data_IF_647765831529
#
_entry.id   IF_647765831529
#
_cell.length_a   1.000
_cell.length_b   1.000
_cell.length_c   1.000
_cell.angle_alpha   90.00
_cell.angle_beta   90.00
_cell.angle_gamma   90.00
#
_symmetry.space_group_name_H-M   'P 1'
#
loop_
_entity.id
_entity.type
_entity.pdbx_description
1 polymer ?
#
# COMPACT_ATOMS: atom_id res chain seq x y z
N UNK A 1 -21.80 -17.08 13.28
CA UNK A 1 -20.98 -16.97 12.23
C UNK A 1 -21.16 -17.68 10.99
N UNK A 2 -20.77 -19.00 10.97
CA UNK A 2 -21.12 -20.11 10.92
C UNK A 2 -22.41 -20.27 9.60
N UNK A 3 -23.17 -20.15 10.31
CA UNK A 3 -24.62 -19.79 9.59
C UNK A 3 -25.17 -18.83 8.36
N UNK A 4 -24.42 -17.47 8.78
CA UNK A 4 -24.63 -16.10 8.32
C UNK A 4 -24.02 -16.30 7.03
N UNK A 5 -22.66 -17.52 7.20
CA UNK A 5 -21.65 -17.28 6.18
C UNK A 5 -22.40 -18.52 5.08
N UNK A 6 -23.06 -19.14 5.42
CA UNK A 6 -23.42 -20.50 4.54
C UNK A 6 -24.49 -19.76 4.07
N UNK A 7 -25.51 -19.19 4.98
CA UNK A 7 -26.38 -18.51 3.96
C UNK A 7 -26.53 -17.51 2.55
N UNK A 8 -24.76 -17.22 2.94
CA UNK A 8 -24.77 -16.11 1.98
C UNK A 8 -23.67 -16.40 1.01
N UNK A 9 -22.69 -17.74 0.82
CA UNK A 9 -22.01 -18.73 0.46
C UNK A 9 -21.72 -17.58 -0.96
N UNK A 10 -22.89 -18.17 -1.60
CA UNK A 10 -22.86 -18.18 -3.19
C UNK A 10 -23.26 -16.78 -3.75
N UNK A 11 -23.97 -15.75 -2.72
CA UNK A 11 -23.53 -14.30 -3.38
C UNK A 11 -22.27 -14.00 -3.07
N UNK A 12 -21.52 -14.19 -2.02
CA UNK A 12 -19.94 -14.49 -1.64
C UNK A 12 -19.03 -14.67 -2.73
N UNK A 13 -19.46 -15.32 -3.25
CA UNK A 13 -18.72 -16.30 -4.17
C UNK A 13 -19.15 -15.92 -5.73
N UNK A 14 -20.19 -15.45 -5.93
CA UNK A 14 -20.57 -14.33 -7.03
C UNK A 14 -20.01 -13.38 -7.25
N UNK A 15 -19.57 -12.24 -6.25
CA UNK A 15 -19.21 -11.39 -6.18
C UNK A 15 -17.66 -11.26 -6.10
N UNK A 16 -16.84 -12.76 -5.20
CA UNK A 16 -15.77 -12.45 -6.03
C UNK A 16 -15.43 -13.35 -7.43
N UNK A 17 -16.14 -14.34 -7.72
CA UNK A 17 -15.81 -14.34 -9.28
C UNK A 17 -16.47 -13.08 -10.32
N UNK A 18 -17.08 -12.22 -10.16
CA UNK A 18 -17.33 -11.00 -10.95
C UNK A 18 -16.24 -10.12 -10.60
N UNK A 19 -15.44 -9.95 -9.70
CA UNK A 19 -14.25 -9.24 -9.37
C UNK A 19 -13.50 -10.06 -10.12
N UNK A 20 -12.78 -11.49 -9.90
CA UNK A 20 -12.07 -12.01 -10.67
C UNK A 20 -12.10 -12.16 -12.06
N UNK A 21 -12.81 -11.69 -12.94
CA UNK A 21 -13.22 -11.90 -14.03
C UNK A 21 -14.01 -10.87 -15.23
N UNK A 22 -12.91 -9.57 -14.04
CA UNK A 22 -13.62 -8.07 -13.99
C UNK A 22 -14.79 -7.87 -14.51
N UNK A 23 -15.93 -8.97 -14.91
CA UNK A 23 -17.08 -8.02 -14.75
C UNK A 23 -17.71 -7.09 -14.26
N UNK A 24 -17.15 -6.53 -12.92
CA UNK A 24 -17.13 -5.84 -12.08
C UNK A 24 -15.96 -5.15 -11.13
N UNK A 25 -15.90 -3.42 -11.26
CA UNK A 25 -15.01 -3.50 -10.02
C UNK A 25 -15.10 -3.59 -8.67
N UNK A 26 -14.42 -3.88 -7.43
CA UNK A 26 -14.58 -3.75 -5.97
C UNK A 26 -14.91 -3.12 -5.59
N UNK A 27 -14.53 -1.60 -5.84
CA UNK A 27 -15.15 -0.46 -5.43
C UNK A 27 -16.85 -0.15 -5.63
N UNK A 28 -16.80 -0.56 -6.74
CA UNK A 28 -18.40 -0.07 -7.43
C UNK A 28 -19.09 -1.02 -6.29
N UNK A 29 -18.47 -2.48 -6.71
CA UNK A 29 -19.17 -3.41 -5.78
C UNK A 29 -19.52 -3.07 -4.40
N UNK A 30 -18.60 -2.42 -3.65
CA UNK A 30 -18.53 -2.24 -2.18
C UNK A 30 -19.47 -0.73 -2.24
N UNK A 31 -19.42 -0.03 -3.04
CA UNK A 31 -20.38 1.14 -2.79
C UNK A 31 -21.73 0.48 -3.01
N UNK A 32 -22.02 -0.13 -3.25
CA UNK A 32 -23.48 -0.93 -3.79
C UNK A 32 -23.94 -1.33 -2.68
N UNK A 33 -23.15 -2.47 -2.17
CA UNK A 33 -23.20 -3.22 -0.81
C UNK A 33 -23.59 -2.14 0.14
N UNK A 34 -22.60 -0.97 0.41
CA UNK A 34 -22.82 -0.17 1.19
C UNK A 34 -24.04 0.76 1.68
N UNK A 35 -24.72 0.84 -0.12
CA UNK A 35 -25.49 1.78 -0.31
C UNK A 35 -27.14 1.09 -0.34
N UNK A 36 -27.28 -0.42 -0.03
CA UNK A 36 -28.06 -1.15 -0.08
C UNK A 36 -28.48 -1.85 1.31
N UNK A 37 -29.45 -1.29 2.10
CA UNK A 37 -29.44 -2.57 3.75
C UNK A 37 -30.11 -3.60 3.53
N UNK A 38 -30.71 -3.93 2.40
CA UNK A 38 -31.35 -5.49 2.04
C UNK A 38 -30.41 -6.30 1.44
N UNK A 39 -28.68 -6.11 1.29
CA UNK A 39 -27.95 -6.47 1.55
C UNK A 39 -26.82 -6.49 2.55
N UNK A 40 -26.84 -6.20 3.20
CA UNK A 40 -26.45 -6.44 4.85
C UNK A 40 -25.92 -7.66 4.88
N UNK A 41 -26.60 -8.31 5.21
CA UNK A 41 -26.14 -9.98 5.37
C UNK A 41 -25.36 -10.61 4.63
N UNK A 42 -25.01 -10.18 3.26
CA UNK A 42 -24.21 -11.19 2.36
C UNK A 42 -22.79 -9.99 2.82
N UNK A 43 -22.84 -8.61 2.63
CA UNK A 43 -21.67 -7.77 3.32
C UNK A 43 -21.13 -7.81 4.72
N UNK A 44 -21.99 -8.64 5.67
CA UNK A 44 -21.65 -9.41 6.79
C UNK A 44 -20.53 -10.65 6.74
N UNK A 45 -21.85 -11.01 5.85
CA UNK A 45 -20.84 -12.72 5.93
C UNK A 45 -19.32 -12.42 4.78
N UNK A 46 -19.22 -11.47 4.51
CA UNK A 46 -17.54 -10.40 3.38
C UNK A 46 -16.86 -10.42 4.36
N UNK A 47 -17.18 -9.53 5.52
CA UNK A 47 -16.76 -9.14 6.93
C UNK A 47 -16.46 -10.65 7.75
N UNK A 48 -16.87 -11.40 7.82
CA UNK A 48 -16.84 -12.59 8.67
C UNK A 48 -15.57 -13.34 7.79
N UNK A 49 -15.58 -13.50 6.45
CA UNK A 49 -14.36 -14.42 5.42
C UNK A 49 -13.33 -13.41 5.97
N UNK A 50 -13.32 -12.22 5.59
CA UNK A 50 -12.48 -11.35 5.63
C UNK A 50 -11.62 -10.82 7.65
N UNK A 51 -12.55 -11.22 8.55
CA UNK A 51 -11.74 -11.51 9.76
C UNK A 51 -11.16 -12.81 9.65
N UNK A 52 -11.61 -14.01 9.14
CA UNK A 52 -10.89 -15.49 9.44
C UNK A 52 -9.59 -15.49 8.75
N UNK A 53 -9.60 -14.70 7.65
CA UNK A 53 -8.17 -14.65 7.39
C UNK A 53 -7.33 -13.49 7.82
N UNK A 54 -8.13 -12.41 8.22
CA UNK A 54 -6.83 -11.40 9.36
C UNK A 54 -6.49 -12.27 10.24
N UNK A 55 -6.87 -13.34 11.03
CA UNK A 55 -6.60 -14.17 12.15
C UNK A 55 -5.72 -15.52 11.69
N UNK A 56 -6.29 -15.51 10.51
CA UNK A 56 -4.89 -16.74 9.96
C UNK A 56 -3.62 -15.99 9.61
N UNK A 57 -3.72 -15.01 8.93
CA UNK A 57 -2.74 -14.23 8.52
C UNK A 57 -1.70 -13.38 9.78
N UNK A 58 -2.64 -12.98 10.96
CA UNK A 58 -1.78 -12.71 12.41
C UNK A 58 -1.18 -14.23 12.96
N UNK A 59 -2.01 -15.27 13.37
CA UNK A 59 -1.19 -16.70 13.64
C UNK A 59 0.21 -16.48 12.71
N UNK A 60 0.03 -16.57 10.91
CA UNK A 60 0.86 -16.79 10.50
C UNK A 60 2.25 -15.77 10.62
N UNK A 61 1.95 -14.56 10.67
CA UNK A 61 2.70 -13.66 11.18
C UNK A 61 3.69 -13.62 12.57
N UNK A 62 2.56 -14.54 13.53
CA UNK A 62 3.17 -14.31 14.78
C UNK A 62 4.40 -15.33 14.69
N UNK A 63 4.64 -16.47 13.28
CA UNK A 63 5.32 -17.61 13.82
C UNK A 63 6.38 -17.54 12.68
N UNK A 64 6.27 -16.85 11.56
CA UNK A 64 7.19 -16.47 11.02
C UNK A 64 8.39 -15.10 10.55
N UNK A 65 9.02 -15.30 11.12
CA UNK A 65 10.28 -14.28 11.16
C UNK A 65 10.53 -13.50 9.61
N UNK A 66 10.68 -14.43 8.82
CA UNK A 66 10.65 -13.50 7.62
C UNK A 66 9.62 -13.21 7.08
N UNK A 67 8.42 -13.12 7.18
CA UNK A 67 7.50 -12.64 7.09
C UNK A 67 6.70 -11.59 7.80
N UNK A 68 7.65 -11.46 9.16
CA UNK A 68 8.00 -9.83 10.05
C UNK A 68 8.63 -9.45 9.34
N UNK A 69 9.91 -9.23 8.60
CA UNK A 69 11.06 -8.49 8.30
C UNK A 69 10.57 -7.51 7.07
N UNK A 70 9.79 -8.95 6.05
CA UNK A 70 9.16 -8.56 4.91
C UNK A 70 8.19 -7.64 5.15
N UNK A 71 7.29 -7.74 6.09
CA UNK A 71 5.95 -6.87 6.29
C UNK A 71 6.70 -5.56 6.93
N UNK A 72 7.63 -5.96 7.76
CA UNK A 72 8.08 -4.48 8.57
C UNK A 72 8.97 -3.63 7.31
N UNK A 73 9.83 -4.29 6.33
CA UNK A 73 10.53 -3.19 5.12
C UNK A 73 9.19 -2.89 4.31
N UNK A 74 8.04 -3.45 4.19
CA UNK A 74 6.71 -2.88 3.15
C UNK A 74 6.30 -1.40 3.83
N UNK A 75 5.83 -1.61 5.55
CA UNK A 75 5.80 -0.88 6.06
C UNK A 75 6.80 0.61 6.23
N UNK A 76 8.05 0.56 6.56
CA UNK A 76 8.97 1.58 6.81
C UNK A 76 8.86 1.96 5.22
N UNK A 77 8.79 1.62 4.31
CA UNK A 77 8.78 1.99 2.62
C UNK A 77 7.45 2.94 2.93
N UNK A 78 6.30 2.39 3.18
CA UNK A 78 4.94 3.25 3.07
C UNK A 78 5.46 4.55 4.22
N UNK A 79 5.70 4.54 5.64
CA UNK A 79 6.39 5.54 6.33
C UNK A 79 7.00 6.41 5.54
N UNK A 80 8.16 6.08 4.91
CA UNK A 80 9.26 7.12 4.64
C UNK A 80 8.34 7.66 3.19
N UNK A 81 7.76 7.01 2.08
CA UNK A 81 7.21 8.05 1.56
C UNK A 81 5.72 8.96 2.02
N UNK A 82 5.51 8.83 3.08
CA UNK A 82 4.16 9.40 3.70
C UNK A 82 4.82 10.04 4.86
N UNK A 83 6.39 10.23 5.43
CA UNK A 83 7.16 11.34 5.46
C UNK A 83 7.79 12.18 4.60
N UNK A 84 8.33 11.72 3.51
CA UNK A 84 8.42 13.15 2.26
C UNK A 84 7.30 13.61 1.92
N UNK A 85 6.13 13.08 1.69
CA UNK A 85 4.99 13.83 1.07
C UNK A 85 4.58 15.24 2.04
N UNK A 86 4.62 14.46 3.42
CA UNK A 86 4.55 15.35 4.86
C UNK A 86 5.22 16.52 4.75
N UNK A 87 6.52 17.03 4.81
CA UNK A 87 7.79 17.10 5.30
C UNK A 87 7.96 17.81 3.49
N UNK A 88 7.32 17.88 2.34
CA UNK A 88 7.05 18.41 1.08
C UNK A 88 5.92 19.35 1.25
N UNK A 89 4.90 19.10 2.08
CA UNK A 89 3.93 20.18 2.29
C UNK A 89 3.91 20.99 3.40
N UNK A 90 4.95 21.27 3.62
CA UNK A 90 5.48 21.81 4.81
C UNK A 90 4.62 23.46 4.87
N UNK A 91 3.43 23.42 5.65
CA UNK A 91 2.36 24.78 6.24
C UNK A 91 1.15 24.15 5.95
N UNK A 92 0.41 23.07 5.58
CA UNK A 92 -0.98 22.54 5.46
C UNK A 92 -1.47 21.22 6.20
N UNK A 93 -0.11 20.42 6.76
CA UNK A 93 -0.01 19.63 7.56
C UNK A 93 -0.58 18.32 6.86
N UNK A 94 -0.30 18.47 5.61
CA UNK A 94 -0.64 17.16 4.35
C UNK A 94 -1.88 17.00 4.10
N UNK A 95 -2.98 18.15 4.62
CA UNK A 95 -4.35 18.21 4.32
C UNK A 95 -4.57 18.96 3.14
N UNK A 96 -5.49 18.16 1.99
CA UNK A 96 -5.85 18.73 0.56
C UNK A 96 -7.07 19.69 1.00
N UNK A 97 -7.22 20.91 1.16
CA UNK A 97 -8.30 21.47 1.55
C UNK A 97 -9.37 21.85 0.06
N UNK A 98 -8.95 21.51 -1.35
CA UNK A 98 -9.51 22.05 -2.33
C UNK A 98 -11.03 21.42 -2.45
N UNK A 99 -11.86 22.11 -2.59
CA UNK A 99 -13.14 21.85 -2.65
C UNK A 99 -13.69 20.76 -4.27
N UNK A 100 -12.68 21.56 -5.37
CA UNK A 100 -12.95 20.29 -6.53
C UNK A 100 -11.79 19.27 -6.83
N UNK A 101 -12.31 17.87 -7.55
CA UNK A 101 -11.22 16.85 -7.40
C UNK A 101 -10.28 16.78 -8.14
N UNK A 102 -10.72 18.10 -9.24
CA UNK A 102 -9.40 18.63 -10.49
C UNK A 102 -8.32 18.74 -9.87
N UNK A 103 -9.00 19.67 -8.75
CA UNK A 103 -7.33 20.99 -8.02
C UNK A 103 -6.85 19.83 -7.04
N UNK A 104 -7.72 18.78 -6.40
CA UNK A 104 -6.91 17.68 -5.67
C UNK A 104 -6.11 16.87 -6.21
N UNK A 105 -6.22 16.42 -7.71
CA UNK A 105 -5.44 15.39 -8.63
C UNK A 105 -4.50 16.39 -8.73
N UNK A 106 -4.64 17.48 -9.50
CA UNK A 106 -3.51 18.77 -9.95
C UNK A 106 -2.20 19.04 -8.69
N UNK A 107 -2.65 18.94 -7.28
CA UNK A 107 -1.87 18.90 -6.50
C UNK A 107 -1.10 17.61 -5.86
N UNK A 108 -1.55 16.62 -6.05
CA UNK A 108 -1.63 15.03 -6.26
C UNK A 108 -0.57 14.69 -7.56
N UNK A 109 -0.85 15.55 -8.27
CA UNK A 109 -0.03 15.13 -9.52
C UNK A 109 1.47 16.14 -9.26
N UNK A 110 1.47 17.09 -8.98
CA UNK A 110 2.59 17.76 -8.18
C UNK A 110 3.37 17.00 -7.52
N UNK A 111 2.69 16.76 -6.36
CA UNK A 111 3.31 16.55 -4.95
C UNK A 111 4.48 15.07 -5.48
N UNK A 112 3.48 14.33 -6.43
CA UNK A 112 4.36 13.07 -7.05
C UNK A 112 5.30 13.20 -7.84
N UNK A 113 5.21 14.59 -8.33
CA UNK A 113 6.96 14.46 -9.17
C UNK A 113 7.50 15.04 -8.48
N UNK A 114 7.07 16.38 -7.37
CA UNK A 114 8.50 16.09 -6.49
C UNK A 114 9.14 15.34 -6.11
N UNK A 115 8.16 14.20 -5.38
CA UNK A 115 8.78 13.02 -4.39
C UNK A 115 9.95 12.58 -5.34
N UNK A 116 9.09 12.24 -6.90
CA UNK A 116 9.82 11.17 -7.77
C UNK A 116 11.40 12.30 -7.71
N UNK A 117 11.50 13.38 -7.74
CA UNK A 117 12.20 14.42 -8.68
C UNK A 117 13.62 14.09 -7.29
N UNK A 118 13.11 14.27 -6.06
CA UNK A 118 14.09 14.13 -5.02
C UNK A 118 14.38 12.48 -4.97
N UNK A 119 13.56 11.57 -5.50
CA UNK A 119 13.98 10.32 -5.53
C UNK A 119 15.35 10.04 -6.27
N UNK A 120 14.88 10.35 -7.60
CA UNK A 120 15.86 10.42 -8.69
C UNK A 120 17.22 11.07 -7.91
N UNK A 121 17.35 12.11 -7.65
CA UNK A 121 18.59 13.15 -7.14
C UNK A 121 19.20 12.20 -5.76
N UNK A 122 18.41 11.66 -5.10
CA UNK A 122 18.94 10.75 -3.98
C UNK A 122 19.36 9.57 -3.84
N UNK A 123 19.05 9.31 -5.14
CA UNK A 123 19.55 8.19 -6.22
C UNK A 123 20.66 7.91 -6.77
N UNK A 124 20.69 8.58 -7.70
CA UNK A 124 22.09 9.53 -8.13
C UNK A 124 22.97 9.74 -7.37
N UNK A 125 23.18 10.34 -6.10
CA UNK A 125 23.81 10.88 -5.70
C UNK A 125 24.33 9.69 -4.46
N UNK A 126 23.59 8.78 -3.91
CA UNK A 126 23.69 7.96 -3.57
C UNK A 126 24.84 6.92 -4.48
N UNK A 127 24.60 6.37 -5.50
CA UNK A 127 25.07 5.48 -6.30
C UNK A 127 26.62 6.14 -6.45
N UNK A 128 26.49 7.51 -6.94
CA UNK A 128 28.23 7.93 -6.82
C UNK A 128 28.84 7.99 -5.80
N UNK A 129 28.16 8.14 -4.15
CA UNK A 129 28.36 8.17 -2.98
C UNK A 129 29.15 6.68 -2.77
N UNK A 130 28.55 5.47 -3.43
CA UNK A 130 28.67 4.28 -3.45
C UNK A 130 30.24 4.00 -4.41
N UNK A 131 30.05 4.46 -5.40
CA UNK A 131 31.00 4.57 -6.22
C UNK A 131 32.44 4.95 -5.81
N UNK A 132 32.24 6.08 -5.09
CA UNK A 132 33.64 6.55 -3.96
C UNK A 132 33.98 5.98 -3.42
N UNK A 133 32.78 5.34 -1.96
CA UNK A 133 33.37 4.29 -1.28
C UNK A 133 33.92 3.10 -1.28
N UNK A 134 34.08 2.64 -2.60
CA UNK A 134 34.00 0.84 -3.28
C UNK A 134 35.74 1.33 -3.80
N UNK A 135 35.97 3.11 -4.85
CA UNK A 135 37.01 3.39 -5.01
C UNK A 135 38.02 3.22 -3.99
N UNK A 136 37.57 3.55 -2.93
CA UNK A 136 38.55 4.05 -2.30
C UNK A 136 38.64 2.42 -1.09
N UNK A 137 38.16 1.35 -1.09
CA UNK A 137 38.23 -0.04 -0.98
C UNK A 137 37.17 -0.70 0.10
N UNK A 138 36.42 0.52 0.10
CA UNK A 138 35.71 -0.12 1.49
C UNK A 138 34.45 -0.80 0.74
N UNK A 139 33.97 -1.79 1.61
CA UNK A 139 32.73 -3.26 1.35
C UNK A 139 31.71 -2.32 1.59
N UNK A 140 30.87 -1.87 1.19
CA UNK A 140 29.33 -1.48 1.48
C UNK A 140 28.65 -2.40 1.17
N UNK A 141 28.04 -3.08 2.23
CA UNK A 141 26.96 -4.03 2.51
C UNK A 141 25.99 -3.71 1.72
N UNK A 142 25.35 -3.68 0.35
CA UNK A 142 23.95 -3.40 0.06
C UNK A 142 22.81 -3.30 0.47
N UNK A 143 22.34 -4.54 1.58
CA UNK A 143 21.52 -4.77 2.70
C UNK A 143 21.13 -3.49 3.28
N UNK A 144 22.22 -2.64 3.65
CA UNK A 144 22.11 -1.51 4.76
C UNK A 144 21.57 -0.50 3.79
N UNK A 145 22.23 -0.29 2.30
CA UNK A 145 21.46 1.19 1.59
C UNK A 145 20.90 0.84 1.14
N UNK A 146 19.73 -0.57 0.99
CA UNK A 146 18.33 -0.57 0.53
C UNK A 146 17.45 -0.45 0.92
N UNK A 147 17.67 -0.48 2.45
CA UNK A 147 16.63 0.04 3.71
C UNK A 147 16.60 1.52 3.75
N UNK A 148 17.38 2.34 3.10
CA UNK A 148 17.25 3.76 2.50
C UNK A 148 16.91 4.04 1.52
N UNK A 149 17.11 3.12 0.37
CA UNK A 149 16.65 3.14 -1.15
C UNK A 149 15.70 3.03 -1.39
N UNK A 150 14.82 1.92 -0.60
CA UNK A 150 13.89 1.20 -0.86
C UNK A 150 12.38 2.50 -0.97
N UNK A 151 12.87 2.94 0.26
CA UNK A 151 12.26 4.17 0.72
C UNK A 151 11.42 5.24 -0.46
N UNK A 152 11.99 5.30 -1.89
CA UNK A 152 11.73 6.29 -2.45
C UNK A 152 11.55 5.22 -4.01
N UNK A 153 12.31 4.37 -4.19
CA UNK A 153 12.50 3.93 -5.85
C UNK A 153 12.09 2.41 -5.86
N UNK A 154 11.57 1.48 -4.86
CA UNK A 154 11.31 0.20 -4.77
C UNK A 154 9.90 -0.32 -5.68
N UNK A 155 9.69 0.69 -7.05
CA UNK A 155 8.69 0.49 -7.69
C UNK A 155 9.24 -0.64 -9.26
N UNK A 156 10.88 -0.71 -9.43
CA UNK A 156 11.11 -1.53 -10.17
C UNK A 156 12.15 -2.72 -10.15
N UNK A 157 11.66 -3.84 -9.35
CA UNK A 157 12.17 -5.02 -9.56
C UNK A 157 11.00 -5.91 -9.22
N UNK A 158 10.09 -6.25 -10.18
CA UNK A 158 9.38 -7.75 -10.34
C UNK A 158 8.91 -7.70 -11.55
#
# INVERSE_FOLDING_TARGET
RRTLIAEHWDAARHIAASIKHGAASATTLMRRLAATPRKAGVARALTAIGQIERTRFTLKYLRDEALQRQVQADLNHGESVNGLARALLFGRRGIFRDRAVADQTRHARCLLLLMAAIALWNTTYLADAVAALRAQGETVALPHLKCHLDAVVASRVK
#
